data_IF_218627642316
#
_entry.id   IF_218627642316
#
_cell.length_a   1.000
_cell.length_b   1.000
_cell.length_c   1.000
_cell.angle_alpha   90.00
_cell.angle_beta   90.00
_cell.angle_gamma   90.00
#
_symmetry.space_group_name_H-M   'P 1'
#
loop_
_entity.id
_entity.type
_entity.pdbx_description
1 polymer ?
#
# COMPACT_ATOMS: atom_id res chain seq x y z
N UNK A 1 -19.70 -1.58 8.28
CA UNK A 1 -18.31 -1.21 7.75
C UNK A 1 -17.53 0.21 8.74
N UNK A 2 -18.47 0.47 9.82
CA UNK A 2 -17.63 1.58 10.96
C UNK A 2 -16.13 0.45 11.60
N UNK A 3 -16.14 -0.42 11.84
CA UNK A 3 -15.13 -1.31 12.74
C UNK A 3 -14.28 -1.58 11.44
N UNK A 4 -14.51 -1.66 10.13
CA UNK A 4 -13.15 -2.01 8.84
C UNK A 4 -12.72 -0.45 9.06
N UNK A 5 -13.52 0.86 9.07
CA UNK A 5 -12.75 2.49 8.88
C UNK A 5 -12.03 2.34 10.13
N UNK A 6 -12.60 1.96 11.16
CA UNK A 6 -11.51 2.21 12.34
C UNK A 6 -10.22 1.41 12.30
N UNK A 7 -10.34 0.24 11.92
CA UNK A 7 -9.12 -0.64 12.14
C UNK A 7 -7.83 -0.06 10.96
N UNK A 8 -8.48 0.09 9.48
CA UNK A 8 -7.57 0.75 8.53
C UNK A 8 -7.08 1.51 8.40
N UNK A 9 -7.61 2.57 9.24
CA UNK A 9 -7.31 4.27 9.17
C UNK A 9 -5.50 4.70 9.75
N UNK A 10 -5.16 5.75 9.02
CA UNK A 10 -4.06 5.83 9.44
C UNK A 10 -3.56 6.01 10.88
N UNK A 11 -2.76 5.68 11.42
CA UNK A 11 -1.93 5.49 12.98
C UNK A 11 -2.79 4.71 13.78
N UNK A 12 -3.67 3.95 12.65
CA UNK A 12 -4.74 2.64 13.65
C UNK A 12 -4.02 1.34 13.70
N UNK A 13 -5.08 0.44 14.40
CA UNK A 13 -3.72 -0.50 14.30
C UNK A 13 -3.48 -1.19 13.59
N UNK A 14 -4.01 -1.50 12.54
CA UNK A 14 -3.56 -2.07 10.91
C UNK A 14 -2.69 -1.07 10.00
N UNK A 15 -2.47 0.06 10.57
CA UNK A 15 -1.26 1.45 10.18
C UNK A 15 -0.18 0.33 10.83
N UNK A 16 0.99 -0.36 10.02
CA UNK A 16 1.91 -1.05 10.05
C UNK A 16 3.28 0.11 10.15
N UNK A 17 2.91 0.99 9.45
CA UNK A 17 3.85 2.25 8.90
C UNK A 17 4.77 2.29 10.23
N UNK A 18 4.14 2.84 11.20
CA UNK A 18 4.53 3.08 12.38
C UNK A 18 5.40 2.65 13.19
N UNK A 19 5.29 1.21 13.77
CA UNK A 19 5.44 -0.09 14.32
C UNK A 19 7.03 -0.35 13.41
N UNK A 20 6.34 -0.45 12.49
CA UNK A 20 7.91 -1.22 11.27
C UNK A 20 8.88 -0.18 11.08
N UNK A 21 8.89 1.11 11.29
CA UNK A 21 9.39 2.24 11.28
C UNK A 21 10.76 2.48 12.51
N UNK A 22 9.78 2.22 13.48
CA UNK A 22 10.26 2.45 15.31
C UNK A 22 11.10 1.37 15.16
N UNK A 23 11.04 0.03 14.54
CA UNK A 23 11.29 -1.10 14.59
C UNK A 23 12.99 -1.51 13.50
N UNK A 24 12.88 -0.90 12.76
CA UNK A 24 13.87 -1.53 12.09
C UNK A 24 14.61 -0.14 11.43
N UNK A 25 14.31 0.82 11.67
CA UNK A 25 14.54 2.74 10.82
C UNK A 25 14.50 2.68 9.68
N UNK A 26 14.03 1.83 8.84
CA UNK A 26 13.60 1.81 7.60
C UNK A 26 12.75 1.02 6.98
N UNK A 27 11.91 1.66 5.63
CA UNK A 27 10.78 1.33 5.11
C UNK A 27 10.86 0.44 4.33
N UNK A 28 12.28 -0.04 3.39
CA UNK A 28 12.20 -1.00 2.77
C UNK A 28 12.66 -2.28 2.98
N UNK A 29 12.52 -2.86 2.70
CA UNK A 29 13.36 -4.94 2.85
C UNK A 29 14.06 -5.48 1.71
N UNK A 30 14.70 -5.99 1.61
CA UNK A 30 15.67 -6.44 0.79
C UNK A 30 15.10 -7.68 0.35
N UNK A 31 15.16 -8.00 -1.25
CA UNK A 31 14.68 -9.40 -1.54
C UNK A 31 15.31 -9.19 -2.77
N UNK A 32 15.83 -10.18 -3.01
CA UNK A 32 17.62 -10.28 -4.43
C UNK A 32 18.06 -8.70 -4.10
N UNK A 33 18.01 -8.52 -5.56
CA UNK A 33 18.71 -7.13 -6.07
C UNK A 33 18.04 -5.82 -5.32
N UNK A 34 16.46 -5.72 -5.23
CA UNK A 34 15.62 -4.77 -4.51
C UNK A 34 15.24 -4.42 -3.59
N UNK A 35 14.83 -3.10 -3.08
CA UNK A 35 14.27 -2.95 -1.92
C UNK A 35 12.76 -2.57 -2.19
N UNK A 36 11.94 -3.70 -1.41
CA UNK A 36 10.38 -3.78 -1.11
C UNK A 36 9.89 -2.40 -0.01
N UNK A 37 8.93 -1.36 -0.49
CA UNK A 37 8.43 -1.06 0.58
C UNK A 37 7.33 -1.86 1.44
N UNK A 38 7.43 -1.33 2.62
CA UNK A 38 6.77 -1.91 3.76
C UNK A 38 4.91 -2.36 3.18
N UNK A 39 4.45 -0.91 2.59
CA UNK A 39 3.41 -0.90 2.40
C UNK A 39 2.60 -2.62 1.70
N UNK A 40 2.86 -2.59 0.48
CA UNK A 40 3.04 -3.69 0.10
C UNK A 40 2.11 -4.82 0.53
N UNK A 41 2.67 -5.24 2.37
CA UNK A 41 2.50 -6.52 2.63
C UNK A 41 0.62 -6.08 3.59
N UNK A 42 1.06 -4.83 3.78
CA UNK A 42 -0.75 -3.99 4.69
C UNK A 42 -1.51 -4.02 3.55
N UNK A 43 -1.17 -3.80 2.50
CA UNK A 43 -2.22 -3.85 1.47
C UNK A 43 -2.72 -4.96 0.55
N UNK A 44 -1.88 -6.19 0.69
CA UNK A 44 -2.35 -7.64 0.34
C UNK A 44 -2.80 -7.75 1.64
N UNK A 45 -2.81 -7.37 2.30
CA UNK A 45 -3.54 -7.95 3.85
C UNK A 45 -4.85 -7.14 3.97
N UNK A 46 -4.98 -6.05 3.60
CA UNK A 46 -6.25 -5.34 2.87
C UNK A 46 -7.09 -6.17 1.95
N UNK A 47 -6.51 -6.29 1.05
CA UNK A 47 -7.13 -6.84 0.30
C UNK A 47 -7.75 -8.70 0.73
N UNK A 48 -7.10 -9.38 1.03
CA UNK A 48 -7.05 -10.23 1.02
C UNK A 48 -8.46 -10.65 2.40
N UNK A 49 -8.09 -9.63 4.03
CA UNK A 49 -8.83 -9.77 4.82
C UNK A 49 -10.61 -9.05 4.46
N UNK A 50 -10.68 -7.81 3.69
CA UNK A 50 -11.74 -7.02 3.16
C UNK A 50 -12.20 -7.83 2.51
N UNK A 51 -11.89 -9.12 1.39
CA UNK A 51 -12.52 -10.47 0.83
C UNK A 51 -13.04 -11.40 1.50
N UNK A 52 -12.42 -11.74 2.78
CA UNK A 52 -12.60 -12.55 3.65
C UNK A 52 -14.07 -12.02 4.18
N UNK A 53 -14.16 -10.50 4.76
CA UNK A 53 -14.64 -10.16 5.39
C UNK A 53 -16.10 -9.79 5.11
N UNK A 54 -16.34 -10.17 3.75
CA UNK A 54 -17.07 -10.09 2.86
C UNK A 54 -16.95 -9.16 1.68
N UNK A 55 -16.36 -8.09 1.87
CA UNK A 55 -16.49 -6.46 1.05
C UNK A 55 -16.45 -6.65 -0.52
N UNK A 56 -16.77 -6.38 -1.46
CA UNK A 56 -16.25 -6.71 -2.67
C UNK A 56 -14.96 -5.88 -3.26
N UNK A 57 -14.21 -6.31 -4.03
CA UNK A 57 -13.47 -5.70 -4.30
C UNK A 57 -13.18 -4.45 -4.98
N UNK A 58 -14.47 -3.54 -5.69
CA UNK A 58 -14.18 -2.44 -5.64
C UNK A 58 -15.05 -1.55 -4.48
N UNK A 59 -15.75 -2.07 -3.45
CA UNK A 59 -15.23 -1.54 -2.29
C UNK A 59 -13.52 -1.02 -1.69
N UNK A 60 -13.16 -2.25 -1.48
CA UNK A 60 -11.57 -2.36 -1.34
C UNK A 60 -10.70 -1.38 -2.11
N UNK A 61 -10.78 -1.00 -3.50
CA UNK A 61 -10.08 -0.72 -4.34
C UNK A 61 -11.05 1.13 -4.43
N UNK A 62 -11.52 1.11 -4.34
CA UNK A 62 -12.36 2.70 -3.86
C UNK A 62 -11.84 2.96 -2.41
N UNK A 63 -12.04 2.24 -1.84
CA UNK A 63 -11.72 2.56 -0.11
C UNK A 63 -10.09 2.89 0.01
N UNK A 64 -9.09 2.47 -0.69
CA UNK A 64 -7.74 2.69 -1.00
C UNK A 64 -7.79 4.16 -1.37
N UNK A 65 -8.31 4.32 -2.41
CA UNK A 65 -7.92 5.31 -3.62
C UNK A 65 -8.60 6.93 -2.53
N UNK A 66 -9.72 6.71 -2.02
CA UNK A 66 -9.99 7.62 -0.61
C UNK A 66 -9.07 7.60 0.05
N UNK A 67 -8.70 6.61 0.92
CA UNK A 67 -6.88 7.28 1.92
C UNK A 67 -6.53 7.86 1.21
N UNK A 68 -5.38 7.66 0.10
CA UNK A 68 -4.88 8.22 -0.87
C UNK A 68 -5.19 9.88 -0.98
N UNK A 69 -6.60 9.97 -1.45
CA UNK A 69 -7.12 11.21 -1.49
C UNK A 69 -6.50 12.17 0.28
N UNK A 70 -7.25 11.42 0.69
CA UNK A 70 -6.84 12.10 2.24
C UNK A 70 -6.07 12.09 2.51
N UNK A 71 -4.94 11.65 2.71
CA UNK A 71 -3.41 11.31 2.60
C UNK A 71 -2.73 12.75 2.00
N UNK A 72 -2.46 12.68 0.65
CA UNK A 72 -2.40 13.62 -0.32
C UNK A 72 -2.79 15.03 0.18
N UNK A 73 -3.88 15.29 0.49
CA UNK A 73 -5.02 16.80 0.88
C UNK A 73 -4.39 16.98 2.10
N UNK A 74 -3.81 16.15 3.02
CA UNK A 74 -3.17 16.42 4.04
C UNK A 74 -2.12 17.00 4.11
N UNK A 75 -1.11 15.92 2.98
CA UNK A 75 0.64 16.60 3.11
C UNK A 75 0.19 17.62 2.31
N UNK A 76 -0.21 18.15 1.25
CA UNK A 76 -0.17 19.52 0.57
C UNK A 76 -0.53 20.41 1.36
N UNK A 77 -1.91 20.67 2.52
CA UNK A 77 -1.94 21.48 3.37
C UNK A 77 -1.03 21.80 4.92
N UNK A 78 -0.10 20.50 4.51
CA UNK A 78 0.89 20.87 6.01
C UNK A 78 2.32 21.36 4.83
N UNK A 79 2.46 21.15 4.03
CA UNK A 79 3.76 22.07 2.62
C UNK A 79 3.69 23.14 2.63
N UNK A 80 2.10 24.07 2.79
CA UNK A 80 1.82 25.49 3.02
C UNK A 80 3.02 26.05 4.16
N UNK A 81 2.99 25.56 4.88
CA UNK A 81 3.06 25.63 6.19
C UNK A 81 4.80 25.80 6.26
N UNK A 82 5.78 24.61 5.17
CA UNK A 82 7.29 24.81 4.79
C UNK A 82 7.55 25.69 4.23
N UNK A 83 9.06 25.84 4.55
CA UNK A 83 9.51 26.57 3.39
C UNK A 83 9.80 26.45 2.43
N UNK A 84 9.65 27.31 1.05
CA UNK A 84 9.52 27.19 0.02
C UNK A 84 10.29 26.24 -0.87
N UNK A 85 11.40 26.08 -0.33
CA UNK A 85 12.31 25.53 -1.00
C UNK A 85 11.81 23.92 -1.11
N UNK A 86 11.56 23.29 0.14
CA UNK A 86 11.12 22.11 0.64
C UNK A 86 9.59 21.55 0.59
N UNK A 87 9.00 22.48 -0.41
CA UNK A 87 7.67 22.38 -0.65
C UNK A 87 7.59 20.99 -1.87
N UNK A 88 6.72 19.82 -1.68
CA UNK A 88 6.66 19.26 -2.16
C UNK A 88 5.09 18.91 -3.01
N UNK A 89 4.77 20.54 -3.23
CA UNK A 89 3.40 20.65 -3.71
C UNK A 89 2.78 19.35 -4.57
N UNK A 90 2.63 17.94 -4.51
CA UNK A 90 1.35 17.04 -4.89
C UNK A 90 0.03 17.19 -4.38
N UNK A 91 -0.74 17.54 -4.75
CA UNK A 91 -1.76 17.39 -4.29
C UNK A 91 -2.51 16.14 -5.05
N UNK A 92 -3.75 15.39 -4.58
CA UNK A 92 -3.67 13.78 -5.01
C UNK A 92 -3.69 13.90 -6.54
N UNK A 93 -3.70 12.82 -7.36
CA UNK A 93 -2.96 12.45 -8.49
C UNK A 93 -4.07 11.23 -8.98
N UNK A 94 -4.94 11.82 -9.96
CA UNK A 94 -5.71 10.58 -10.43
C UNK A 94 -5.26 9.83 -11.86
N UNK A 95 -5.24 8.54 -11.69
CA UNK A 95 -5.13 8.38 -12.76
C UNK A 95 -6.12 8.23 -13.93
N UNK A 96 -5.90 8.92 -15.50
CA UNK A 96 -6.59 8.75 -16.47
C UNK A 96 -7.50 7.11 -17.16
N UNK A 97 -8.20 7.27 -17.24
CA UNK A 97 -9.16 6.06 -17.54
C UNK A 97 -9.62 4.89 -16.47
N UNK A 98 -9.28 5.30 -15.39
CA UNK A 98 -9.82 4.40 -14.43
C UNK A 98 -11.27 4.85 -13.78
N UNK A 99 -11.99 4.51 -13.30
CA UNK A 99 -13.24 4.87 -12.73
C UNK A 99 -13.20 4.72 -11.29
N UNK A 100 -14.31 5.27 -10.53
CA UNK A 100 -14.22 5.26 -9.29
C UNK A 100 -13.09 6.31 -8.22
N UNK A 101 -12.98 6.03 -7.15
CA UNK A 101 -11.89 7.03 -6.07
C UNK A 101 -10.64 5.83 -6.44
N UNK A 102 -10.87 4.70 -6.76
CA UNK A 102 -9.31 3.71 -7.08
C UNK A 102 -8.31 4.51 -7.90
N UNK A 103 -9.16 5.37 -8.75
CA UNK A 103 -8.56 5.84 -9.78
C UNK A 103 -7.14 6.92 -9.34
N UNK A 104 -7.16 7.47 -7.44
CA UNK A 104 -6.52 7.80 -7.02
C UNK A 104 -5.34 7.37 -5.98
N UNK A 105 -5.52 5.97 -6.67
CA UNK A 105 -4.40 4.87 -5.75
C UNK A 105 -3.49 5.09 -6.15
N UNK A 106 -2.32 4.47 -5.62
CA UNK A 106 -0.80 4.31 -6.28
C UNK A 106 -0.81 3.15 -7.20
N UNK A 107 0.42 2.93 -7.84
CA UNK A 107 0.18 1.74 -8.42
C UNK A 107 0.91 0.44 -7.37
N UNK A 108 1.55 0.32 -6.82
CA UNK A 108 2.16 -0.29 -5.69
C UNK A 108 0.52 -0.97 -5.00
N UNK A 109 -0.22 0.05 -4.24
CA UNK A 109 -1.21 0.26 -3.41
C UNK A 109 -2.08 -1.18 -4.33
N UNK A 110 -2.27 -0.82 -5.46
CA UNK A 110 -3.50 -1.71 -6.61
C UNK A 110 -2.61 -2.71 -6.51
N UNK A 111 -1.64 -3.08 -7.03
CA UNK A 111 -1.09 -4.49 -6.98
C UNK A 111 -1.39 -5.28 -5.73
N UNK A 112 -0.78 -4.60 -4.73
CA UNK A 112 -0.55 -5.32 -3.62
C UNK A 112 -1.93 -5.42 -3.45
N UNK A 113 -3.47 -4.93 -2.81
CA UNK A 113 -4.74 -5.40 -3.21
C UNK A 113 -5.08 -6.45 -4.00
N UNK A 114 -4.86 -5.70 -5.48
CA UNK A 114 -4.87 -7.31 -6.24
C UNK A 114 -4.50 -8.70 -5.95
N UNK A 115 -2.83 -9.03 -5.12
CA UNK A 115 -2.27 -9.78 -5.07
C UNK A 115 -3.10 -10.60 -3.66
N UNK A 116 -3.64 -9.75 -2.42
CA UNK A 116 -4.47 -10.10 -1.34
C UNK A 116 -6.06 -10.32 -1.79
N UNK A 117 -6.26 -10.08 -2.64
CA UNK A 117 -7.76 -10.72 -3.07
C UNK A 117 -7.68 -11.66 -3.83
N UNK A 118 -6.51 -12.13 -4.86
CA UNK A 118 -6.02 -13.34 -6.00
C UNK A 118 -5.79 -14.42 -4.78
N UNK A 119 -5.03 -14.42 -3.29
CA UNK A 119 -4.96 -15.00 -2.14
C UNK A 119 -5.89 -15.71 -1.81
N UNK A 120 -7.20 -14.91 -1.88
CA UNK A 120 -8.31 -14.77 -0.93
C UNK A 120 -9.26 -16.17 -1.87
N UNK A 121 -9.09 -15.94 -3.07
CA UNK A 121 -10.00 -16.67 -4.06
C UNK A 121 -8.87 -17.79 -4.26
N UNK A 122 -8.11 -18.18 -4.11
CA UNK A 122 -7.25 -19.72 -4.14
C UNK A 122 -7.26 -20.34 -2.69
N UNK A 123 -7.33 -19.62 -1.59
CA UNK A 123 -7.29 -19.72 -0.53
C UNK A 123 -8.35 -18.99 1.10
N UNK A 124 -9.26 -19.23 0.62
CA UNK A 124 -10.93 -18.91 0.66
C UNK A 124 -10.92 -18.78 2.89
N UNK A 125 -10.58 -19.87 2.39
CA UNK A 125 -10.79 -20.86 4.30
C UNK A 125 -9.61 -20.41 5.06
N UNK A 126 -8.26 -19.34 4.90
CA UNK A 126 -6.99 -19.66 5.47
C UNK A 126 -5.92 -20.02 4.49
N UNK A 127 -4.99 -20.44 5.62
CA UNK A 127 -3.49 -21.12 5.07
C UNK A 127 -2.90 -20.33 3.96
N UNK A 128 -3.01 -18.91 3.72
CA UNK A 128 -1.69 -18.15 3.41
C UNK A 128 -1.14 -18.27 4.11
N UNK A 129 0.72 -18.86 3.20
CA UNK A 129 1.64 -18.64 3.82
C UNK A 129 2.65 -17.31 3.31
N UNK A 130 3.81 -17.43 4.06
CA UNK A 130 4.36 -16.27 3.61
C UNK A 130 5.19 -16.48 2.31
N UNK A 131 5.26 -17.70 1.91
CA UNK A 131 5.60 -18.25 0.27
C UNK A 131 4.98 -17.89 -0.26
N UNK A 132 3.48 -18.19 -0.26
CA UNK A 132 2.68 -17.94 -1.41
C UNK A 132 2.56 -16.09 -1.52
N UNK A 133 2.60 -15.42 -0.31
CA UNK A 133 2.62 -13.82 -0.60
C UNK A 133 3.79 -13.54 -1.49
N UNK A 134 4.76 -13.80 -1.18
CA UNK A 134 6.48 -13.54 -1.76
C UNK A 134 6.63 -14.19 -3.16
N UNK A 135 6.05 -15.16 -3.64
CA UNK A 135 5.98 -15.67 -4.84
C UNK A 135 5.10 -14.89 -5.57
N UNK A 136 4.01 -14.55 -5.25
CA UNK A 136 3.26 -13.58 -6.34
C UNK A 136 3.58 -11.96 -6.28
N UNK A 137 4.47 -11.54 -5.15
CA UNK A 137 4.89 -9.98 -5.03
C UNK A 137 6.49 -10.46 -6.35
N UNK A 138 6.89 -11.49 -5.95
CA UNK A 138 8.44 -11.85 -6.76
C UNK A 138 8.08 -12.01 -8.33
N UNK A 139 6.42 -12.36 -8.51
CA UNK A 139 5.88 -12.62 -10.24
C UNK A 139 6.10 -11.20 -10.58
N UNK A 140 5.38 -10.44 -10.18
CA UNK A 140 6.07 -8.75 -10.21
C UNK A 140 7.28 -8.31 -10.62
N UNK A 141 7.69 -7.46 -11.75
CA UNK A 141 8.24 -7.13 -12.30
C UNK A 141 8.67 -6.21 -11.25
N UNK A 142 9.72 -5.85 -11.33
CA UNK A 142 10.32 -4.53 -10.27
C UNK A 142 9.60 -3.09 -10.47
N UNK A 143 9.93 -3.00 -11.97
CA UNK A 143 9.87 -1.65 -12.71
C UNK A 143 8.34 -1.28 -12.78
N UNK A 144 7.13 -2.49 -12.57
CA UNK A 144 5.77 -2.59 -12.67
C UNK A 144 5.69 -1.72 -11.27
N UNK A 145 6.60 -1.50 -9.97
CA UNK A 145 6.24 -1.76 -8.64
C UNK A 145 6.10 -0.20 -8.30
N UNK A 146 6.04 0.69 -9.53
CA UNK A 146 6.71 2.21 -9.22
C UNK A 146 7.54 2.58 -8.32
N UNK A 147 7.14 3.39 -7.47
CA UNK A 147 7.97 3.44 -5.90
C UNK A 147 7.80 2.19 -4.77
N UNK A 148 7.00 1.50 -4.96
CA UNK A 148 6.65 0.40 -4.13
C UNK A 148 8.33 -0.72 -4.17
N UNK A 149 8.73 -0.69 -5.17
CA UNK A 149 10.45 -1.26 -5.45
C UNK A 149 11.53 -0.01 -5.90
N UNK A 150 12.64 -0.73 -5.85
CA UNK A 150 13.81 0.28 -5.93
C UNK A 150 15.11 -0.63 -5.89
N UNK A 151 15.73 -0.52 -6.80
CA UNK A 151 17.45 -1.20 -6.41
C UNK A 151 17.60 -0.69 -4.76
N UNK A 152 18.22 -2.13 -4.74
CA UNK A 152 19.19 -2.09 -2.83
C UNK A 152 20.24 -1.83 -3.33
N UNK A 153 20.63 -0.16 -2.88
CA UNK A 153 21.78 0.56 -2.45
C UNK A 153 22.13 -0.73 -1.19
N UNK A 154 23.01 -1.40 -1.10
CA UNK A 154 23.68 -2.18 0.55
C UNK A 154 24.10 -0.07 0.58
N UNK A 155 23.95 0.59 2.16
CA UNK A 155 24.85 1.73 2.45
C UNK A 155 25.90 0.75 3.14
N UNK A 156 27.52 1.14 3.07
CA UNK A 156 28.28 0.35 4.06
C UNK A 156 28.07 1.58 4.89
N UNK A 157 27.78 0.91 6.33
CA UNK A 157 28.05 1.39 7.92
C UNK A 157 29.76 1.39 7.84
#
# INVERSE_FOLDING_TARGET
MAIWTERVGQYKDWDRKPKIHKKFGWYYRKQGEYGYFYDIWSDIHYGYVGRAGGLSESVLADGAGLEQIVSDTVEAICDITKPQESRKHRGPQRAENVEGLRAWDDVPDRISISIGVKLFYENPNGGVTARMIMDKVLAVTPSEWGDGASVHACEKY
#
